data_IF_620573352341
#
_entry.id   IF_620573352341
#
_cell.length_a   1.000
_cell.length_b   1.000
_cell.length_c   1.000
_cell.angle_alpha   90.00
_cell.angle_beta   90.00
_cell.angle_gamma   90.00
#
_symmetry.space_group_name_H-M   'P 1'
#
loop_
_entity.id
_entity.type
_entity.pdbx_description
1 polymer ?
#
# COMPACT_ATOMS: atom_id res chain seq x y z
N UNK A 1 -0.98 14.10 -8.43
CA UNK A 1 0.13 13.26 -9.20
C UNK A 1 0.80 13.15 -10.43
N UNK A 2 1.80 12.84 -10.20
CA UNK A 2 1.96 12.28 -12.17
C UNK A 2 1.11 11.01 -12.20
N UNK A 3 0.53 11.62 -13.78
CA UNK A 3 -0.45 10.01 -14.07
C UNK A 3 0.21 8.97 -14.52
N UNK A 4 1.61 8.71 -14.50
CA UNK A 4 2.40 7.77 -14.87
C UNK A 4 3.11 7.28 -13.40
N UNK A 5 3.05 8.36 -12.55
CA UNK A 5 2.92 7.21 -10.87
C UNK A 5 2.19 6.73 -10.39
N UNK A 6 0.00 7.57 -10.40
CA UNK A 6 -0.78 7.60 -10.28
C UNK A 6 -1.14 5.88 -10.84
N UNK A 7 -1.00 5.62 -12.15
CA UNK A 7 -1.32 4.26 -12.61
C UNK A 7 -0.15 3.03 -11.90
N UNK A 8 1.13 3.89 -11.38
CA UNK A 8 2.14 3.03 -11.51
C UNK A 8 1.51 2.57 -9.66
N UNK A 9 1.06 3.39 -9.18
CA UNK A 9 0.69 3.35 -7.50
C UNK A 9 -0.82 2.45 -7.60
N UNK A 10 -1.59 2.06 -8.75
CA UNK A 10 -2.82 1.34 -8.71
C UNK A 10 -2.87 -0.05 -9.30
N UNK A 11 -1.77 0.04 -10.12
CA UNK A 11 -0.98 -1.40 -10.46
C UNK A 11 -0.21 -2.42 -9.24
N UNK A 12 0.50 -1.38 -8.49
CA UNK A 12 1.04 -1.88 -6.81
C UNK A 12 -0.15 -2.10 -6.04
N UNK A 13 -1.45 -1.57 -5.68
CA UNK A 13 -2.45 -1.63 -5.13
C UNK A 13 -2.83 -3.36 -5.69
N UNK A 14 -2.90 -3.60 -6.98
CA UNK A 14 -3.69 -4.65 -7.80
C UNK A 14 -2.54 -5.77 -7.15
N UNK A 15 -1.04 -5.49 -6.78
CA UNK A 15 -0.04 -6.55 -6.85
C UNK A 15 -0.14 -6.88 -5.31
N UNK A 16 -0.34 -5.82 -4.37
CA UNK A 16 -0.31 -6.21 -3.45
C UNK A 16 -1.60 -7.21 -2.57
N UNK A 17 -2.75 -7.09 -3.43
CA UNK A 17 -4.01 -7.75 -3.06
C UNK A 17 -3.69 -9.04 -3.61
N UNK A 18 -3.31 -9.23 -4.38
CA UNK A 18 -2.56 -10.68 -5.33
C UNK A 18 -2.06 -11.56 -4.43
N UNK A 19 -1.12 -10.55 -3.67
CA UNK A 19 -0.32 -11.49 -2.36
C UNK A 19 -0.54 -11.10 -0.93
N UNK A 20 -1.87 -11.11 -0.59
CA UNK A 20 -2.36 -10.80 0.56
C UNK A 20 -2.08 -11.88 1.21
N UNK A 21 -1.62 -13.23 1.16
CA UNK A 21 -1.12 -14.45 1.57
C UNK A 21 -0.16 -14.15 2.72
N UNK A 22 1.19 -13.38 1.84
CA UNK A 22 1.99 -13.08 2.16
C UNK A 22 1.68 -11.53 3.84
N UNK A 23 0.83 -11.41 3.13
CA UNK A 23 0.57 -10.23 4.56
C UNK A 23 0.50 -10.74 5.50
N UNK A 24 -0.78 -12.03 5.39
CA UNK A 24 -1.14 -12.82 7.19
C UNK A 24 -0.31 -13.37 7.46
N UNK A 25 0.56 -14.60 6.64
CA UNK A 25 2.15 -15.20 7.55
C UNK A 25 3.08 -13.64 7.92
N UNK A 26 3.23 -12.64 6.95
CA UNK A 26 4.23 -11.75 7.56
C UNK A 26 3.33 -10.82 9.47
N UNK A 27 1.98 -11.20 9.52
CA UNK A 27 1.62 -10.91 10.71
C UNK A 27 1.02 -11.67 11.51
N UNK A 28 1.33 -12.94 11.41
CA UNK A 28 1.23 -14.13 12.15
C UNK A 28 2.52 -13.99 12.64
N UNK A 29 4.03 -13.96 11.66
CA UNK A 29 5.16 -13.92 11.94
C UNK A 29 5.55 -12.92 13.19
N UNK A 30 4.68 -11.60 13.29
CA UNK A 30 5.42 -10.58 13.53
C UNK A 30 4.86 -10.81 15.01
N UNK A 31 3.39 -11.14 15.07
CA UNK A 31 2.96 -11.34 16.29
C UNK A 31 1.74 -12.22 16.05
N UNK A 32 2.23 -13.80 16.57
CA UNK A 32 1.17 -14.62 16.75
C UNK A 32 0.06 -14.62 16.92
N UNK A 33 -0.17 -13.68 17.91
CA UNK A 33 -1.60 -13.55 19.36
C UNK A 33 -2.59 -12.73 18.29
N UNK A 34 -1.89 -11.28 17.26
CA UNK A 34 -2.46 -10.82 16.56
C UNK A 34 -2.41 -10.81 15.12
N UNK A 35 -2.32 -11.81 14.65
CA UNK A 35 -1.92 -12.33 12.93
C UNK A 35 -3.33 -11.84 12.76
N UNK A 36 -4.07 -12.31 12.62
CA UNK A 36 -5.24 -12.51 12.11
C UNK A 36 -6.16 -11.01 12.32
N UNK A 37 -5.79 -10.04 13.01
CA UNK A 37 -5.86 -8.75 13.24
C UNK A 37 -5.96 -8.17 11.61
N UNK A 38 -7.33 -7.74 11.39
CA UNK A 38 -7.14 -7.11 10.27
C UNK A 38 -6.54 -5.76 9.90
N UNK A 39 -6.77 -4.80 11.35
CA UNK A 39 -6.14 -3.54 11.32
C UNK A 39 -4.35 -3.63 11.62
N UNK A 40 -3.94 -4.93 12.11
CA UNK A 40 -2.44 -5.10 11.94
C UNK A 40 -2.24 -5.38 10.60
N UNK A 41 -2.73 -6.19 9.97
CA UNK A 41 -2.67 -6.47 8.65
C UNK A 41 -2.88 -5.94 7.33
N UNK A 42 -3.90 -4.83 7.77
CA UNK A 42 -4.15 -3.41 6.96
C UNK A 42 -3.11 -2.31 7.17
N UNK A 43 -2.33 -2.37 8.53
CA UNK A 43 -1.01 -1.33 8.58
C UNK A 43 0.59 -2.24 8.06
N UNK A 44 0.05 -3.40 7.52
CA UNK A 44 1.85 -3.97 7.11
C UNK A 44 1.31 -3.46 5.57
N UNK A 45 0.36 -3.98 4.96
CA UNK A 45 -0.28 -3.75 3.65
C UNK A 45 -0.03 -2.27 2.87
N UNK A 46 -0.65 -0.96 4.30
CA UNK A 46 -0.39 0.07 3.55
C UNK A 46 1.26 0.31 3.92
N UNK A 47 1.85 -0.02 4.66
CA UNK A 47 3.38 0.43 4.93
C UNK A 47 4.01 -0.25 3.28
N UNK A 48 3.32 -1.60 2.93
CA UNK A 48 4.13 -2.14 1.19
C UNK A 48 3.89 -0.97 0.71
N UNK A 49 2.79 -0.68 0.25
CA UNK A 49 2.23 0.88 -0.72
C UNK A 49 2.99 2.02 -0.18
N UNK A 50 3.57 2.55 1.35
CA UNK A 50 4.07 3.72 0.92
C UNK A 50 5.45 3.26 0.76
N UNK A 51 5.94 2.35 1.12
CA UNK A 51 7.44 2.12 0.34
C UNK A 51 7.39 1.90 -0.82
N UNK A 52 6.19 1.57 -1.73
CA UNK A 52 6.18 1.20 -2.72
C UNK A 52 5.73 3.00 -3.71
N UNK A 53 5.34 3.79 -3.24
CA UNK A 53 5.09 4.98 -3.33
C UNK A 53 5.99 5.57 -3.65
N UNK A 54 7.17 5.80 -2.39
CA UNK A 54 8.21 6.32 -2.54
C UNK A 54 9.20 6.04 -3.38
N UNK A 55 9.64 4.58 -3.43
CA UNK A 55 10.41 4.27 -4.42
C UNK A 55 9.82 3.94 -5.85
N UNK A 56 8.62 4.07 -6.67
CA UNK A 56 8.14 4.62 -8.07
C UNK A 56 8.32 5.89 -8.29
N UNK A 57 7.96 6.88 -6.63
CA UNK A 57 8.26 8.74 -7.27
C UNK A 57 10.24 8.46 -7.75
N UNK A 58 11.03 8.03 -7.18
CA UNK A 58 11.96 8.12 -7.34
C UNK A 58 12.42 7.51 -8.54
N UNK A 59 11.99 6.81 -9.31
CA UNK A 59 12.13 5.58 -10.18
C UNK A 59 11.76 6.36 -11.59
N UNK A 60 10.41 6.68 -11.44
CA UNK A 60 9.31 7.36 -12.79
C UNK A 60 9.95 9.10 -12.71
N UNK A 61 9.82 9.75 -11.60
CA UNK A 61 10.21 11.08 -11.71
C UNK A 61 11.37 11.35 -11.29
N UNK A 62 12.42 10.82 -10.91
CA UNK A 62 13.85 11.15 -10.82
C UNK A 62 14.09 12.12 -9.66
N UNK A 63 12.94 12.05 -8.44
CA UNK A 63 12.82 12.98 -7.20
C UNK A 63 12.30 12.37 -5.97
N UNK A 64 12.21 12.34 -4.66
CA UNK A 64 11.20 12.43 -4.23
C UNK A 64 9.75 13.11 -4.41
N UNK A 65 8.57 12.17 -3.94
CA UNK A 65 7.02 12.91 -4.13
C UNK A 65 7.13 14.24 -2.82
N UNK A 66 6.65 15.55 -3.81
CA UNK A 66 5.71 16.48 -3.11
C UNK A 66 4.70 16.17 -1.90
N UNK A 67 4.72 16.83 -1.20
CA UNK A 67 3.81 17.01 -0.16
C UNK A 67 2.48 16.74 -0.64
N UNK A 68 1.84 17.72 -2.03
CA UNK A 68 1.02 17.27 -3.02
C UNK A 68 0.42 16.15 -3.39
N UNK A 69 1.66 15.49 -4.03
CA UNK A 69 1.19 14.02 -4.50
C UNK A 69 1.52 12.96 -3.09
N UNK A 70 1.99 13.62 -1.73
CA UNK A 70 1.57 12.47 -0.82
C UNK A 70 -0.10 12.48 -0.37
N UNK A 71 -0.39 13.61 -0.20
CA UNK A 71 -2.20 13.73 -0.10
C UNK A 71 -2.81 12.92 -1.05
N UNK A 72 -2.32 13.18 -1.91
CA UNK A 72 -2.87 12.70 -3.08
C UNK A 72 -3.11 10.86 -3.01
N UNK A 73 -1.99 10.55 -2.63
CA UNK A 73 -1.69 9.18 -2.39
C UNK A 73 -2.36 8.59 -1.38
N UNK A 74 -3.04 9.57 -0.10
CA UNK A 74 -3.60 8.90 1.04
C UNK A 74 -4.85 9.24 0.03
N UNK A 75 -5.38 9.93 -0.69
CA UNK A 75 -7.24 10.24 -0.94
C UNK A 75 -7.36 8.68 -1.79
N UNK A 76 -6.01 8.50 -2.69
CA UNK A 76 -6.29 6.98 -3.22
C UNK A 76 -6.48 5.56 -2.04
N UNK A 77 -5.65 5.84 -1.24
CA UNK A 77 -6.05 4.67 -0.14
C UNK A 77 -7.22 4.89 0.54
N UNK A 78 -7.79 6.05 0.77
CA UNK A 78 -8.98 6.20 1.42
C UNK A 78 -10.10 5.57 0.66
N UNK A 79 -9.74 5.75 -0.65
CA UNK A 79 -11.01 5.62 -1.88
C UNK A 79 -11.05 4.53 -2.49
N UNK A 80 -10.04 3.24 -1.89
CA UNK A 80 -9.61 1.96 -1.82
C UNK A 80 -9.97 0.95 -0.49
N UNK A 81 -10.13 1.88 0.40
CA UNK A 81 -9.94 1.07 1.87
C UNK A 81 -10.83 0.24 1.74
N UNK A 82 -12.28 0.23 1.57
CA UNK A 82 -13.42 -0.80 1.59
C UNK A 82 -12.80 -2.17 1.01
N UNK A 83 -11.97 -1.64 -0.37
CA UNK A 83 -11.68 -3.00 -1.17
C UNK A 83 -10.33 -3.77 -0.15
N UNK A 84 -9.49 -2.97 -0.01
CA UNK A 84 -8.65 -3.55 0.51
C UNK A 84 -8.91 -4.07 1.89
N UNK A 85 -9.61 -3.86 2.71
CA UNK A 85 -10.16 -4.24 4.10
C UNK A 85 -11.13 -5.68 3.86
N UNK A 86 -11.64 -6.03 2.83
CA UNK A 86 -12.61 -6.73 1.99
C UNK A 86 -11.58 -8.26 1.97
N UNK A 87 -10.89 -8.03 1.46
CA UNK A 87 -9.71 -8.78 1.25
C UNK A 87 -8.99 -9.77 2.22
N UNK A 88 -8.92 -8.80 3.21
CA UNK A 88 -7.82 -9.50 4.53
C UNK A 88 -8.76 -9.86 5.85
#
# INVERSE_FOLDING_TARGET
MDKRLEQKIDEKIHETLSKIGEVKDLARLLDPQKGDDKSFQYGIMVGRLYNSFYYQSRRILKRVPTSEEFSEFLDILTSRRDDLLRNL
#
